data_IF_137945475854
#
_entry.id   IF_137945475854
#
_cell.length_a   1.000
_cell.length_b   1.000
_cell.length_c   1.000
_cell.angle_alpha   90.00
_cell.angle_beta   90.00
_cell.angle_gamma   90.00
#
_symmetry.space_group_name_H-M   'P 1'
#
loop_
_entity.id
_entity.type
_entity.pdbx_description
1 polymer ?
#
# COMPACT_ATOMS: atom_id res chain seq x y z
N UNK A 1 3.76 -18.19 41.93
CA UNK A 1 4.21 -17.61 40.57
C UNK A 1 3.99 -16.11 40.11
N UNK A 2 5.37 -15.31 39.71
CA UNK A 2 5.11 -14.26 39.64
C UNK A 2 4.76 -14.08 38.16
N UNK A 3 3.87 -13.31 37.75
CA UNK A 3 3.49 -12.98 36.74
C UNK A 3 4.27 -12.07 35.99
N UNK A 4 5.10 -11.91 35.41
CA UNK A 4 6.25 -10.49 35.26
C UNK A 4 5.47 -9.75 34.13
N UNK A 5 4.97 -8.74 34.69
CA UNK A 5 4.09 -8.35 33.37
C UNK A 5 5.03 -7.76 32.52
N UNK A 6 5.04 -8.01 31.31
CA UNK A 6 5.61 -7.30 30.32
C UNK A 6 5.45 -6.26 30.15
N UNK A 7 6.13 -5.45 30.35
CA UNK A 7 5.83 -3.45 29.67
C UNK A 7 5.61 -3.45 28.66
N UNK A 8 4.87 -2.27 28.17
CA UNK A 8 4.51 -1.96 26.95
C UNK A 8 5.44 -2.08 25.80
N UNK A 9 6.64 -1.36 26.12
CA UNK A 9 7.84 -1.03 25.25
C UNK A 9 8.01 -2.87 24.98
N UNK A 10 8.66 -3.44 25.83
CA UNK A 10 8.75 -4.82 25.62
C UNK A 10 7.87 -5.80 24.42
N UNK A 11 6.28 -5.14 24.76
CA UNK A 11 5.43 -5.58 23.51
C UNK A 11 5.72 -5.09 22.17
N UNK A 12 5.74 -4.14 22.31
CA UNK A 12 6.36 -3.31 20.98
C UNK A 12 7.84 -4.33 20.09
N UNK A 13 8.33 -4.29 20.84
CA UNK A 13 9.92 -5.31 20.78
C UNK A 13 9.66 -6.58 20.07
N UNK A 14 8.79 -7.16 20.70
CA UNK A 14 8.34 -8.40 20.38
C UNK A 14 7.05 -8.30 18.86
N UNK A 15 6.38 -7.38 18.88
CA UNK A 15 5.77 -7.14 17.71
C UNK A 15 7.44 -6.68 16.42
N UNK A 16 8.36 -6.05 16.78
CA UNK A 16 9.03 -5.86 15.25
C UNK A 16 9.72 -6.79 15.33
N UNK A 17 10.21 -7.67 16.06
CA UNK A 17 10.90 -9.21 16.06
C UNK A 17 9.78 -9.84 15.12
N UNK A 18 8.59 -10.39 15.48
CA UNK A 18 7.68 -10.84 14.97
C UNK A 18 7.36 -10.56 13.44
N UNK A 19 7.22 -9.42 13.66
CA UNK A 19 6.68 -8.63 12.11
C UNK A 19 8.15 -9.02 10.89
N UNK A 20 9.19 -9.23 11.27
CA UNK A 20 10.64 -9.54 10.33
C UNK A 20 10.04 -11.29 9.93
N UNK A 21 9.94 -11.90 10.94
CA UNK A 21 9.64 -13.28 10.71
C UNK A 21 7.85 -13.19 9.49
N UNK A 22 7.08 -12.70 9.85
CA UNK A 22 6.03 -12.49 9.14
C UNK A 22 6.22 -11.99 7.60
N UNK A 23 7.27 -10.83 7.38
CA UNK A 23 7.78 -10.73 5.99
C UNK A 23 8.78 -11.39 5.20
N UNK A 24 9.51 -12.39 6.19
CA UNK A 24 10.11 -13.35 5.31
C UNK A 24 11.55 -12.62 5.85
N UNK A 25 11.76 -12.10 6.39
CA UNK A 25 13.40 -11.42 6.75
C UNK A 25 14.09 -12.32 8.17
N UNK A 26 13.46 -12.92 8.41
CA UNK A 26 14.08 -14.24 9.41
C UNK A 26 13.40 -15.35 9.01
N UNK A 27 13.81 -16.48 8.93
CA UNK A 27 13.40 -17.87 8.60
C UNK A 27 12.95 -18.30 9.71
N UNK A 28 13.35 -17.95 11.12
CA UNK A 28 13.12 -18.66 12.43
C UNK A 28 11.80 -17.71 13.12
N UNK A 29 10.86 -18.36 14.01
CA UNK A 29 10.22 -17.86 14.97
C UNK A 29 10.95 -17.36 15.91
N UNK A 30 11.23 -15.55 16.08
CA UNK A 30 11.56 -15.47 17.74
C UNK A 30 11.34 -15.68 18.64
N UNK A 31 12.09 -16.53 19.44
CA UNK A 31 11.69 -16.61 20.59
C UNK A 31 11.24 -15.26 21.84
N UNK A 32 11.37 -14.22 21.33
CA UNK A 32 10.47 -13.39 21.57
C UNK A 32 8.57 -13.82 21.77
N UNK A 33 8.45 -14.11 20.63
CA UNK A 33 7.17 -14.85 20.08
C UNK A 33 5.90 -15.54 21.51
N UNK A 34 6.85 -16.32 22.33
CA UNK A 34 6.43 -17.01 23.32
C UNK A 34 5.55 -16.28 24.65
N UNK A 35 6.13 -14.71 24.61
CA UNK A 35 5.67 -13.72 25.50
C UNK A 35 4.85 -12.99 25.22
N UNK A 36 4.61 -13.20 23.87
CA UNK A 36 3.50 -12.16 22.94
C UNK A 36 1.81 -12.18 23.81
N UNK A 37 1.66 -10.71 24.28
CA UNK A 37 0.28 -10.28 24.47
C UNK A 37 -0.28 -10.01 23.62
N UNK A 38 -1.00 -11.36 23.09
CA UNK A 38 -1.75 -11.17 21.25
C UNK A 38 -2.71 -10.54 21.48
N UNK A 39 -3.64 -10.32 22.42
CA UNK A 39 -4.55 -8.70 22.30
C UNK A 39 -3.40 -7.57 22.07
N UNK A 40 -2.34 -7.12 22.34
CA UNK A 40 -1.83 -6.10 22.58
C UNK A 40 -1.37 -6.42 21.01
N UNK A 41 -0.75 -7.68 20.73
CA UNK A 41 -0.19 -7.42 18.98
C UNK A 41 -1.50 -7.30 18.59
N UNK A 42 -2.36 -7.75 18.11
CA UNK A 42 -3.81 -7.12 17.67
C UNK A 42 -3.78 -6.07 17.51
N UNK A 43 -3.99 -5.46 18.76
CA UNK A 43 -4.09 -3.56 18.65
C UNK A 43 -3.40 -2.93 18.15
N UNK A 44 -2.05 -3.54 18.04
CA UNK A 44 -0.90 -2.52 17.39
C UNK A 44 -1.32 -2.95 15.65
N UNK A 45 -0.78 -4.31 15.43
CA UNK A 45 -1.58 -4.64 13.75
C UNK A 45 -2.38 -3.80 13.40
N UNK A 46 -3.53 -3.86 13.89
CA UNK A 46 -5.00 -2.93 13.60
C UNK A 46 -4.38 -1.50 13.34
N UNK A 47 -3.57 -0.65 14.68
CA UNK A 47 -3.42 0.89 14.34
C UNK A 47 -2.01 0.83 13.20
N UNK A 48 -1.34 -0.30 12.72
CA UNK A 48 -0.37 0.17 11.51
C UNK A 48 -0.80 -0.21 10.93
N UNK A 49 -2.52 -1.19 10.33
CA UNK A 49 -2.50 -1.68 9.20
C UNK A 49 -1.77 -2.96 8.73
N UNK A 50 -1.22 -3.98 9.77
CA UNK A 50 -0.35 -4.59 9.32
C UNK A 50 -1.26 -6.21 9.44
N UNK A 51 -2.68 -6.59 9.47
CA UNK A 51 -3.44 -7.35 10.19
C UNK A 51 -3.17 -8.76 9.35
N UNK A 52 -3.01 -8.56 8.02
CA UNK A 52 -3.09 -9.23 7.10
C UNK A 52 -1.46 -9.90 7.25
N UNK A 53 -0.62 -9.44 7.14
CA UNK A 53 0.95 -9.46 7.56
C UNK A 53 1.24 -10.20 8.57
N UNK A 54 0.20 -9.79 9.82
CA UNK A 54 0.73 -10.84 11.08
C UNK A 54 0.15 -12.23 10.95
N UNK A 55 -1.17 -11.77 10.35
CA UNK A 55 -1.94 -12.88 10.07
C UNK A 55 -0.81 -14.52 9.32
N UNK A 56 -0.64 -13.74 8.48
CA UNK A 56 0.40 -14.66 7.28
C UNK A 56 1.55 -14.95 8.17
N UNK A 57 2.39 -14.57 9.26
CA UNK A 57 3.23 -15.53 10.48
C UNK A 57 2.58 -16.01 11.04
N UNK A 58 1.23 -15.79 11.86
CA UNK A 58 0.96 -16.73 13.19
C UNK A 58 0.58 -17.99 12.33
N UNK A 59 -0.18 -17.77 11.14
CA UNK A 59 -0.34 -19.20 10.52
C UNK A 59 0.69 -20.15 10.41
N UNK A 60 2.01 -19.70 10.70
CA UNK A 60 3.15 -20.43 10.23
C UNK A 60 3.45 -20.86 12.26
N UNK A 61 2.97 -20.28 13.01
CA UNK A 61 2.89 -20.75 14.36
C UNK A 61 3.20 -22.10 14.83
N UNK A 62 3.45 -22.60 15.47
CA UNK A 62 2.82 -24.28 16.99
C UNK A 62 1.92 -23.56 17.08
N UNK A 63 0.61 -24.41 17.57
CA UNK A 63 -0.30 -23.70 18.24
C UNK A 63 -0.05 -23.12 19.70
N UNK A 64 0.72 -23.75 20.11
CA UNK A 64 1.09 -22.97 21.71
C UNK A 64 1.75 -21.99 21.97
N UNK A 65 2.24 -21.28 20.73
CA UNK A 65 2.54 -19.98 20.32
C UNK A 65 1.72 -19.14 19.93
N UNK A 66 0.60 -19.42 19.51
CA UNK A 66 -0.60 -18.82 18.50
C UNK A 66 -1.74 -17.94 19.70
N UNK A 67 -1.97 -16.83 19.22
CA UNK A 67 -3.44 -16.57 19.61
C UNK A 67 -4.57 -17.39 19.67
N UNK A 68 -5.12 -17.11 21.05
CA UNK A 68 -6.67 -17.93 21.95
C UNK A 68 -7.23 -18.78 20.31
N UNK A 69 -8.47 -19.42 20.38
CA UNK A 69 -9.47 -19.36 19.29
C UNK A 69 -10.01 -18.04 18.96
N UNK A 70 -10.61 -17.47 19.79
CA UNK A 70 -11.51 -16.42 19.64
C UNK A 70 -10.74 -15.55 19.09
N UNK A 71 -9.65 -14.96 19.63
CA UNK A 71 -8.85 -14.13 18.98
C UNK A 71 -8.40 -14.29 17.68
N UNK A 72 -8.17 -15.11 17.19
CA UNK A 72 -7.80 -15.89 16.02
C UNK A 72 -9.29 -16.14 15.07
N UNK A 73 -10.05 -16.00 15.92
CA UNK A 73 -11.06 -15.91 14.69
C UNK A 73 -11.38 -14.40 14.16
N UNK A 74 -11.66 -13.97 15.76
CA UNK A 74 -11.76 -12.44 15.07
C UNK A 74 -10.31 -11.60 13.88
N UNK A 75 -9.04 -12.04 14.12
CA UNK A 75 -8.02 -11.80 13.50
C UNK A 75 -8.80 -12.23 11.86
N UNK A 76 -8.83 -13.45 11.62
CA UNK A 76 -9.12 -14.21 10.43
C UNK A 76 -10.37 -13.45 9.36
N UNK A 77 -11.60 -13.10 10.54
CA UNK A 77 -12.60 -12.41 9.76
C UNK A 77 -11.85 -10.72 9.36
N UNK A 78 -11.13 -10.50 9.89
CA UNK A 78 -10.45 -8.97 9.57
C UNK A 78 -9.72 -9.28 8.48
N UNK A 79 -9.04 -10.26 8.19
CA UNK A 79 -7.83 -10.15 6.90
C UNK A 79 -8.67 -10.52 5.63
N UNK A 80 -10.07 -11.65 6.32
CA UNK A 80 -10.74 -12.19 4.91
C UNK A 80 -11.73 -10.70 4.42
N UNK A 81 -11.70 -9.64 5.17
CA UNK A 81 -12.45 -8.06 4.75
C UNK A 81 -11.55 -8.10 3.44
N UNK A 82 -10.05 -7.63 4.06
CA UNK A 82 -8.58 -7.00 3.90
C UNK A 82 -8.45 -7.69 2.28
N UNK A 83 -8.27 -9.83 2.20
CA UNK A 83 -8.68 -10.17 0.88
C UNK A 83 -9.56 -9.92 -0.15
N UNK A 84 -10.86 -9.94 0.21
CA UNK A 84 -12.31 -9.29 -0.57
C UNK A 84 -11.54 -8.26 -1.06
N UNK A 85 -11.14 -7.00 -0.56
CA UNK A 85 -10.92 -5.63 -0.93
C UNK A 85 -10.05 -6.07 -1.86
N UNK A 86 -9.08 -6.50 -1.98
CA UNK A 86 -7.72 -6.39 -2.63
C UNK A 86 -7.96 -7.32 -3.66
N UNK A 87 -9.04 -8.39 -3.58
CA UNK A 87 -9.70 -8.99 -5.12
C UNK A 87 -10.24 -7.91 -6.03
N UNK A 88 -11.30 -6.79 -4.64
CA UNK A 88 -11.80 -5.68 -6.07
C UNK A 88 -10.61 -4.57 -6.43
N UNK A 89 -9.83 -4.25 -5.72
CA UNK A 89 -8.65 -3.19 -6.05
C UNK A 89 -8.24 -3.67 -7.22
N UNK A 90 -7.76 -4.73 -7.40
CA UNK A 90 -7.15 -5.94 -8.74
C UNK A 90 -8.10 -5.70 -9.60
N UNK A 91 -8.96 -5.70 -9.43
CA UNK A 91 -10.06 -5.71 -10.80
C UNK A 91 -10.50 -4.33 -11.33
N UNK A 92 -10.88 -3.24 -10.42
CA UNK A 92 -10.95 -2.21 -10.30
C UNK A 92 -9.60 -1.12 -11.16
N UNK A 93 -7.97 -1.66 -10.47
CA UNK A 93 -7.12 -1.08 -10.96
C UNK A 93 -6.96 -1.84 -12.68
N UNK A 94 -7.33 -2.62 -13.19
CA UNK A 94 -6.73 -3.49 -14.26
C UNK A 94 -8.02 -2.24 -15.43
N UNK A 95 -9.40 -2.33 -14.63
CA UNK A 95 -10.25 -1.53 -15.55
C UNK A 95 -9.99 0.01 -15.51
N UNK A 96 -9.40 0.64 -14.25
CA UNK A 96 -9.11 2.20 -14.61
C UNK A 96 -7.81 2.16 -15.61
N UNK A 97 -7.07 1.05 -15.76
CA UNK A 97 -6.08 1.34 -16.70
C UNK A 97 -6.40 1.59 -18.06
N UNK A 98 -7.65 0.33 -18.31
CA UNK A 98 -8.26 0.18 -19.60
C UNK A 98 -8.53 1.35 -20.31
N UNK A 99 -9.92 2.00 -18.97
CA UNK A 99 -10.14 2.77 -19.30
C UNK A 99 -9.50 4.28 -19.87
N UNK A 100 -8.58 4.29 -19.35
CA UNK A 100 -7.44 5.71 -19.51
C UNK A 100 -6.52 5.42 -20.93
N UNK A 101 -6.03 3.94 -21.16
CA UNK A 101 -5.60 3.64 -22.41
C UNK A 101 -6.26 3.95 -23.39
N UNK A 102 -8.13 3.50 -23.44
CA UNK A 102 -8.94 3.90 -24.50
C UNK A 102 -9.06 5.29 -24.80
N UNK A 103 -8.82 6.10 -24.09
CA UNK A 103 -8.64 7.61 -24.34
C UNK A 103 -7.33 8.45 -24.40
N UNK A 104 -6.40 7.50 -24.83
CA UNK A 104 -4.84 7.82 -25.32
C UNK A 104 -3.94 8.35 -23.98
N UNK A 105 -4.05 7.83 -22.91
CA UNK A 105 -3.43 8.16 -21.91
C UNK A 105 -2.41 6.60 -21.81
N UNK A 106 -1.09 7.26 -21.49
CA UNK A 106 -0.02 6.49 -21.09
C UNK A 106 -0.11 6.49 -19.55
N UNK A 107 -0.35 5.17 -18.49
CA UNK A 107 -0.94 5.47 -17.07
C UNK A 107 -0.33 4.58 -16.55
N UNK A 108 0.62 4.66 -15.22
CA UNK A 108 0.92 3.80 -14.21
C UNK A 108 0.18 3.59 -12.83
N UNK A 109 0.01 2.64 -12.18
CA UNK A 109 -0.49 2.33 -10.59
C UNK A 109 0.68 2.76 -9.66
N UNK A 110 0.62 3.81 -9.18
CA UNK A 110 1.84 4.48 -8.47
C UNK A 110 2.33 3.76 -6.42
N UNK A 111 0.99 3.11 -6.32
CA UNK A 111 1.27 2.28 -5.39
C UNK A 111 0.35 1.33 -4.96
N UNK A 112 -0.83 0.90 -4.19
CA UNK A 112 -1.47 0.04 -3.86
C UNK A 112 -1.29 -1.30 -4.17
N UNK A 113 -1.91 -1.73 -5.53
CA UNK A 113 -1.97 -2.90 -5.91
C UNK A 113 -0.79 -3.63 -6.56
N UNK A 114 0.68 -2.60 -7.05
CA UNK A 114 1.92 -2.75 -7.34
C UNK A 114 2.67 -3.73 -6.83
N UNK A 115 2.64 -2.60 -5.13
CA UNK A 115 3.50 -2.59 -4.20
C UNK A 115 2.50 -4.10 -3.34
N UNK A 116 1.11 -4.09 -3.26
CA UNK A 116 0.58 -5.66 -2.76
C UNK A 116 2.15 -7.09 -3.47
N UNK A 117 2.22 -6.95 -4.47
CA UNK A 117 2.88 -8.12 -4.95
C UNK A 117 4.15 -8.21 -4.47
N UNK A 118 4.61 -7.13 -3.37
CA UNK A 118 6.33 -7.32 -3.01
C UNK A 118 5.89 -8.40 -1.54
N UNK A 119 4.05 -8.40 -0.95
CA UNK A 119 4.20 -9.31 0.52
C UNK A 119 3.92 -10.66 -0.23
N UNK A 120 4.74 -10.78 0.76
CA UNK A 120 4.52 -12.77 0.63
C UNK A 120 3.08 -12.99 0.09
N UNK A 121 1.87 -12.64 0.44
CA UNK A 121 0.68 -12.70 0.23
C UNK A 121 0.01 -11.13 0.03
N UNK A 122 0.31 -11.39 -1.58
CA UNK A 122 -0.37 -9.76 -1.89
C UNK A 122 -1.75 -9.72 -1.75
N UNK A 123 -2.56 -10.86 -1.67
CA UNK A 123 -4.05 -10.28 -1.04
C UNK A 123 -4.51 -9.66 0.52
N UNK A 124 -2.95 -9.77 1.90
CA UNK A 124 -2.86 -9.39 2.72
C UNK A 124 -2.31 -8.22 3.35
N UNK A 125 -1.72 -7.35 2.40
CA UNK A 125 -1.88 -5.62 2.07
C UNK A 125 -2.88 -5.08 2.53
N UNK A 126 -3.08 -4.30 4.12
CA UNK A 126 -4.50 -3.61 3.82
C UNK A 126 -4.53 -2.56 2.64
N UNK A 127 -5.51 -2.59 2.04
CA UNK A 127 -5.81 -1.90 0.70
C UNK A 127 -6.27 -0.79 1.24
N UNK A 128 -5.50 0.35 0.18
CA UNK A 128 -6.65 2.13 0.17
C UNK A 128 -7.32 2.34 -0.64
N UNK A 129 -6.76 3.69 -1.59
CA UNK A 129 -7.07 4.26 -2.89
C UNK A 129 -6.12 3.56 -4.09
N UNK A 130 -7.00 4.14 -5.26
CA UNK A 130 -5.49 3.86 -6.40
C UNK A 130 -5.28 5.20 -6.65
N UNK A 131 -4.14 5.07 -6.61
CA UNK A 131 -3.39 6.28 -7.27
C UNK A 131 -2.82 6.18 -8.83
N UNK A 132 -3.12 6.60 -9.45
CA UNK A 132 -3.05 6.48 -10.83
C UNK A 132 -1.75 7.77 -11.63
N UNK A 133 -1.21 7.46 -11.57
CA UNK A 133 -0.22 8.77 -12.75
C UNK A 133 -0.97 8.63 -14.28
N UNK A 134 -0.89 9.70 -14.82
CA UNK A 134 -1.57 9.67 -16.30
C UNK A 134 -0.34 10.39 -17.14
N UNK A 135 0.23 9.88 -17.93
CA UNK A 135 1.16 11.10 -19.48
C UNK A 135 -0.08 11.76 -19.85
N UNK A 136 0.70 13.02 -19.69
CA UNK A 136 -0.26 13.96 -20.70
C UNK A 136 -0.46 15.29 -20.64
N UNK A 137 0.47 15.57 -19.27
CA UNK A 137 0.06 17.21 -18.19
C UNK A 137 -1.42 17.29 -18.03
N UNK A 138 -1.39 18.27 -16.52
CA UNK A 138 -2.19 18.49 -15.82
C UNK A 138 -3.14 19.29 -16.66
N UNK A 139 -3.01 19.86 -17.69
CA UNK A 139 -4.15 20.29 -18.30
C UNK A 139 -5.13 19.80 -19.37
N UNK A 140 -4.23 19.00 -20.19
CA UNK A 140 -5.33 17.53 -20.86
C UNK A 140 -5.93 16.60 -19.89
N UNK A 141 -4.80 16.59 -18.69
CA UNK A 141 -6.02 15.46 -17.84
C UNK A 141 -7.23 16.26 -17.16
N UNK A 142 -7.07 17.65 -16.77
CA UNK A 142 -7.73 18.43 -16.02
C UNK A 142 -9.37 18.87 -17.30
N UNK A 143 -8.86 18.53 -18.45
CA UNK A 143 -10.34 18.50 -19.50
C UNK A 143 -10.85 17.48 -20.00
N UNK A 144 -10.13 16.26 -19.33
CA UNK A 144 -10.84 15.31 -19.44
C UNK A 144 -11.54 15.06 -18.32
N UNK A 145 -10.87 14.96 -16.82
CA UNK A 145 -11.46 14.71 -15.87
C UNK A 145 -12.83 15.60 -15.50
N UNK A 146 -12.69 17.29 -16.48
CA UNK A 146 -13.63 17.98 -16.41
C UNK A 146 -15.30 17.65 -17.21
N UNK A 147 -14.65 16.98 -18.39
CA UNK A 147 -15.71 16.45 -19.05
C UNK A 147 -16.61 15.16 -18.34
N UNK A 148 -15.26 14.58 -17.91
CA UNK A 148 -16.50 13.04 -17.39
C UNK A 148 -16.94 13.41 -15.93
N UNK A 149 -16.10 14.05 -14.93
CA UNK A 149 -16.67 14.26 -13.49
C UNK A 149 -16.30 15.77 -13.37
N UNK A 150 -17.24 16.60 -13.65
CA UNK A 150 -16.87 18.23 -13.64
C UNK A 150 -17.41 18.59 -11.91
N UNK A 151 -16.56 19.71 -12.03
CA UNK A 151 -16.24 20.41 -10.45
C UNK A 151 -15.33 19.22 -9.51
N UNK A 152 -14.74 18.44 -10.05
CA UNK A 152 -14.04 18.13 -8.63
C UNK A 152 -12.75 18.80 -8.70
N UNK A 153 -12.20 19.01 -7.34
CA UNK A 153 -11.54 19.98 -6.35
C UNK A 153 -10.00 19.55 -6.83
N UNK A 154 -9.01 19.78 -7.46
CA UNK A 154 -7.94 19.79 -7.64
C UNK A 154 -7.16 20.04 -7.03
N UNK A 155 -6.07 19.38 -6.46
CA UNK A 155 -4.55 19.27 -5.97
C UNK A 155 -3.44 19.80 -6.37
N UNK A 156 -2.35 19.89 -5.72
CA UNK A 156 -1.21 20.20 -6.41
C UNK A 156 -1.22 19.22 -7.44
N UNK A 157 -1.07 17.96 -6.98
CA UNK A 157 -0.31 17.03 -7.46
C UNK A 157 -1.55 15.39 -8.32
N UNK A 158 -2.27 15.65 -7.43
CA UNK A 158 -3.65 14.94 -8.05
C UNK A 158 -4.88 15.53 -8.30
N UNK A 159 -5.68 15.09 -8.82
CA UNK A 159 -7.51 15.23 -8.27
C UNK A 159 -8.04 13.85 -8.62
N UNK A 160 -9.47 13.93 -7.89
CA UNK A 160 -10.24 13.00 -7.19
C UNK A 160 -11.30 12.62 -8.81
N UNK A 161 -11.27 11.19 -8.79
CA UNK A 161 -11.90 10.32 -10.19
C UNK A 161 -12.92 9.42 -9.42
N UNK A 162 -14.04 9.90 -9.26
CA UNK A 162 -15.28 9.77 -8.64
C UNK A 162 -16.09 8.41 -9.21
N UNK A 163 -15.60 7.48 -10.63
CA UNK A 163 -16.00 7.06 -11.62
C UNK A 163 -16.53 5.19 -10.81
N UNK A 164 -15.41 5.32 -10.04
CA UNK A 164 -16.26 3.94 -9.73
C UNK A 164 -16.94 3.60 -7.86
N UNK A 165 -16.68 2.58 -7.10
CA UNK A 165 -16.70 2.50 -5.70
C UNK A 165 -15.42 2.73 -5.41
N UNK A 166 -14.39 1.62 -5.81
CA UNK A 166 -12.93 2.60 -5.32
C UNK A 166 -12.67 3.95 -5.35
N UNK A 167 -12.10 4.58 -4.29
CA UNK A 167 -11.76 5.97 -4.56
C UNK A 167 -10.37 5.60 -5.30
N UNK A 168 -10.11 6.49 -6.42
CA UNK A 168 -9.21 6.83 -6.93
C UNK A 168 -8.57 8.26 -7.54
N UNK A 169 -7.38 8.51 -7.30
CA UNK A 169 -6.56 9.37 -6.98
C UNK A 169 -5.86 9.80 -8.70
N UNK A 170 -6.14 10.42 -9.43
CA UNK A 170 -5.79 11.18 -10.78
C UNK A 170 -4.52 11.78 -10.44
N UNK A 171 -3.10 11.40 -10.77
CA UNK A 171 -1.86 12.24 -10.50
C UNK A 171 -1.12 13.02 -11.56
N UNK A 172 -1.12 14.03 -11.70
CA UNK A 172 -0.48 14.81 -12.81
C UNK A 172 0.91 14.59 -12.85
N UNK A 173 1.59 14.30 -11.45
CA UNK A 173 3.05 13.91 -11.16
C UNK A 173 2.55 12.94 -9.62
N UNK A 174 3.31 11.85 -9.86
CA UNK A 174 3.92 10.75 -8.63
C UNK A 174 3.82 12.10 -7.32
N UNK A 175 4.90 13.08 -7.62
CA UNK A 175 5.15 13.60 -6.16
C UNK A 175 5.74 14.90 -6.31
N UNK A 176 5.64 15.76 -5.26
CA UNK A 176 6.63 16.92 -5.12
C UNK A 176 7.24 16.95 -3.89
N UNK A 177 8.21 18.20 -3.94
CA UNK A 177 9.13 18.27 -2.41
C UNK A 177 8.52 20.37 -2.53
N UNK A 178 8.47 20.49 -0.93
CA UNK A 178 7.82 21.85 -0.79
C UNK A 178 8.91 22.62 -1.09
N UNK A 179 10.38 22.72 -0.87
CA UNK A 179 11.75 23.49 -1.41
C UNK A 179 11.60 23.62 -2.77
N UNK A 180 11.43 24.39 -3.03
CA UNK A 180 11.09 24.73 -4.65
C UNK A 180 12.35 24.42 -5.80
N UNK A 181 13.57 24.65 -5.32
CA UNK A 181 14.94 24.40 -5.68
C UNK A 181 14.62 22.75 -5.74
N UNK A 182 14.40 21.93 -5.01
CA UNK A 182 14.51 20.40 -4.61
C UNK A 182 12.87 20.09 -5.86
N UNK A 183 12.14 20.39 -5.77
CA UNK A 183 10.82 20.68 -6.43
C UNK A 183 11.32 20.20 -7.69
N UNK A 184 11.86 21.66 -8.29
CA UNK A 184 12.48 21.86 -9.74
C UNK A 184 12.87 20.55 -10.68
N UNK A 185 14.14 19.82 -9.57
CA UNK A 185 14.45 18.92 -9.81
C UNK A 185 14.22 17.87 -9.75
N UNK A 186 13.22 17.76 -8.94
CA UNK A 186 12.43 16.35 -9.15
C UNK A 186 11.37 15.96 -10.14
N UNK A 187 10.64 17.36 -10.68
CA UNK A 187 10.15 17.49 -11.59
C UNK A 187 10.78 17.18 -12.68
N UNK A 188 12.11 17.63 -13.29
CA UNK A 188 12.63 17.34 -13.93
C UNK A 188 13.17 16.49 -14.54
N UNK A 189 13.32 14.95 -13.27
CA UNK A 189 14.09 13.84 -13.25
C UNK A 189 12.16 13.00 -13.29
N UNK A 190 11.12 13.59 -13.03
CA UNK A 190 10.05 12.80 -12.74
C UNK A 190 9.51 12.83 -14.45
N UNK A 191 9.22 13.94 -15.13
CA UNK A 191 9.44 14.18 -16.95
C UNK A 191 10.68 13.24 -17.65
N UNK A 192 11.65 12.79 -17.55
CA UNK A 192 11.95 11.74 -17.76
C UNK A 192 12.68 10.68 -17.75
N UNK A 193 11.81 10.24 -16.48
CA UNK A 193 11.53 9.06 -15.88
C UNK A 193 10.19 7.97 -16.12
N UNK A 194 8.91 8.97 -16.23
CA UNK A 194 7.97 8.67 -16.22
C UNK A 194 7.21 7.84 -17.32
N UNK A 195 8.15 8.04 -18.48
CA UNK A 195 7.73 7.19 -19.57
C UNK A 195 8.03 5.78 -19.87
N UNK A 196 8.89 4.91 -18.74
CA UNK A 196 9.19 3.82 -18.31
C UNK A 196 8.33 3.11 -17.65
N UNK A 197 8.09 3.73 -16.68
CA UNK A 197 7.17 3.78 -15.45
C UNK A 197 5.75 2.88 -16.75
N UNK A 198 5.28 3.76 -17.13
CA UNK A 198 3.99 3.47 -17.97
C UNK A 198 4.42 2.11 -18.47
N UNK A 199 5.30 2.04 -19.06
CA UNK A 199 5.53 0.73 -19.88
C UNK A 199 6.42 -0.01 -19.20
N UNK A 200 6.45 -0.16 -17.42
CA UNK A 200 6.82 -1.31 -16.68
C UNK A 200 5.12 -2.25 -16.20
N UNK A 201 5.19 -3.64 -17.40
CA UNK A 201 3.57 -4.03 -16.99
C UNK A 201 3.96 -5.24 -16.23
N UNK A 202 2.95 -5.13 -15.35
CA UNK A 202 3.27 -6.70 -14.59
C UNK A 202 2.25 -7.14 -14.50
N UNK A 203 1.76 -8.80 -14.18
CA UNK A 203 0.83 -9.24 -14.02
C UNK A 203 0.76 -9.30 -12.48
N UNK A 204 -0.97 -9.39 -12.63
CA UNK A 204 -1.92 -9.47 -11.47
C UNK A 204 -2.07 -11.02 -11.15
N UNK A 205 -2.27 -11.85 -9.62
CA UNK A 205 -2.27 -12.67 -9.09
C UNK A 205 -3.55 -13.92 -9.68
N UNK A 206 -3.70 -14.42 -10.29
CA UNK A 206 -5.10 -15.67 -10.10
C UNK A 206 -5.51 -15.11 -11.50
N UNK A 207 -4.76 -14.39 -12.32
CA UNK A 207 -5.30 -14.22 -13.57
C UNK A 207 -6.27 -12.85 -13.74
N UNK A 208 -5.93 -11.92 -12.33
CA UNK A 208 -6.86 -10.66 -12.73
C UNK A 208 -6.82 -9.93 -13.64
N UNK A 209 -5.61 -9.88 -14.52
CA UNK A 209 -5.34 -8.86 -15.96
C UNK A 209 -3.54 -8.20 -15.24
N UNK A 210 -3.35 -7.32 -16.08
CA UNK A 210 -1.86 -6.63 -16.21
C UNK A 210 -2.32 -5.69 -15.91
N UNK A 211 -1.39 -4.48 -14.86
CA UNK A 211 -1.20 -3.13 -14.79
C UNK A 211 0.18 -2.45 -14.74
N UNK A 212 0.15 -1.73 -15.43
CA UNK A 212 1.88 -0.85 -15.73
C UNK A 212 1.94 -0.25 -14.20
N UNK A 213 3.44 -0.42 -13.67
CA UNK A 213 3.70 0.13 -12.18
C UNK A 213 5.21 0.47 -12.15
N UNK A 214 5.39 1.03 -11.29
CA UNK A 214 7.03 1.69 -11.35
C UNK A 214 7.96 0.46 -11.01
N UNK A 215 8.84 0.89 -11.72
CA UNK A 215 10.39 0.04 -11.48
C UNK A 215 10.46 0.14 -10.33
N UNK A 216 10.97 -0.95 -9.76
CA UNK A 216 11.33 -1.10 -8.19
C UNK A 216 12.91 0.15 -8.13
N UNK A 217 13.78 0.31 -8.90
CA UNK A 217 14.35 1.74 -8.53
C UNK A 217 13.90 3.21 -8.56
N UNK A 218 12.86 3.45 -9.43
CA UNK A 218 11.99 4.27 -9.08
C UNK A 218 11.28 4.42 -7.59
N UNK A 219 10.58 3.08 -7.50
CA UNK A 219 9.57 2.96 -6.70
C UNK A 219 10.03 3.22 -4.93
N UNK A 220 11.95 2.71 -4.63
CA UNK A 220 12.03 2.86 -3.94
C UNK A 220 12.05 5.15 -3.68
N UNK A 221 12.70 5.54 -4.73
CA UNK A 221 12.87 6.72 -4.54
C UNK A 221 11.49 7.36 -4.20
N UNK A 222 10.30 7.07 -5.34
CA UNK A 222 9.23 7.23 -4.78
C UNK A 222 8.48 7.20 -3.24
N UNK A 223 8.79 5.74 -2.53
CA UNK A 223 8.05 5.64 -1.25
C UNK A 223 8.99 6.45 -1.12
N UNK A 224 9.83 6.63 -0.55
CA UNK A 224 10.70 7.66 0.37
C UNK A 224 10.30 9.13 0.30
N UNK A 225 10.21 9.68 -0.61
CA UNK A 225 10.01 10.85 -0.86
C UNK A 225 8.23 11.05 -0.26
N UNK A 226 7.49 9.78 -0.60
CA UNK A 226 6.15 9.88 -0.42
C UNK A 226 6.23 9.46 1.31
N UNK A 227 6.85 9.05 2.12
CA UNK A 227 6.84 9.02 3.20
C UNK A 227 7.18 9.86 4.20
N UNK A 228 8.24 10.82 3.52
CA UNK A 228 9.02 11.85 4.04
C UNK A 228 7.57 12.89 4.26
N UNK A 229 7.23 13.16 2.82
CA UNK A 229 6.19 14.00 3.26
C UNK A 229 4.69 13.81 4.21
N UNK A 230 4.23 12.31 4.08
CA UNK A 230 3.49 11.86 5.03
C UNK A 230 3.85 12.25 6.41
N UNK A 231 5.14 11.34 7.20
CA UNK A 231 5.99 11.47 8.16
C UNK A 231 5.76 12.82 8.75
N UNK A 232 6.04 13.58 8.21
CA UNK A 232 6.45 15.12 8.57
C UNK A 232 4.95 15.86 8.76
N UNK A 233 4.08 15.42 7.78
CA UNK A 233 2.57 15.97 8.25
C UNK A 233 1.34 15.97 8.25
N UNK A 234 1.48 13.75 8.37
CA UNK A 234 0.25 13.45 8.63
C UNK A 234 0.10 12.16 9.61
N UNK A 235 1.70 12.15 9.74
CA UNK A 235 1.92 10.52 11.09
C UNK A 235 1.19 9.60 10.38
N UNK A 236 2.10 8.87 9.25
CA UNK A 236 1.18 7.12 8.58
C UNK A 236 1.97 6.29 9.75
N UNK A 237 1.25 5.30 9.48
CA UNK A 237 1.73 3.93 10.12
C UNK A 237 2.40 3.11 9.42
N UNK A 238 3.10 2.10 9.66
CA UNK A 238 4.41 1.35 8.78
C UNK A 238 4.02 0.31 7.81
N UNK A 239 2.66 0.50 7.42
CA UNK A 239 2.38 -0.20 6.16
C UNK A 239 3.07 0.66 4.41
N UNK A 240 3.49 1.73 5.07
CA UNK A 240 4.01 2.57 3.82
C UNK A 240 5.30 2.16 3.12
#
# INVERSE_FOLDING_TARGET
>A
MIVKIITMEAQQRIFFDFLKFCIEAVAEIPVSVKYADWKVQYAIAKKQALIGVLLHGIKQLPKELAPDADLLMTWMGLAQKIHQQNIRLFMDSVKVCHNFKQEGYRCCILKGQGNALLYPDPYMRTPGDIDIYLAGGRKRIMQYINKVCPNQVMRYHHVDFPMMKTAIEVHFTPSYMFYPKHNHRMQKWLGEVMGLQCSNVVALPDGYGEISVPTVNFNVIYILSHLYRHVFTEGIGLRQ
#
